data_IF_839018032133
#
_entry.id   IF_839018032133
#
_cell.length_a   1.000
_cell.length_b   1.000
_cell.length_c   1.000
_cell.angle_alpha   90.00
_cell.angle_beta   90.00
_cell.angle_gamma   90.00
#
_symmetry.space_group_name_H-M   'P 1'
#
loop_
_entity.id
_entity.type
_entity.pdbx_description
1 polymer ?
#
# COMPACT_ATOMS: atom_id res chain seq x y z
N UNK A 1 -28.84 -22.27 -4.78
CA UNK A 1 -29.36 -21.45 -3.53
C UNK A 1 -28.40 -20.69 -2.65
N UNK A 2 -28.25 -18.68 -3.37
CA UNK A 2 -27.05 -18.37 -2.17
C UNK A 2 -27.59 -18.45 -1.41
N UNK A 3 -26.25 -18.75 -0.63
CA UNK A 3 -26.80 -18.78 0.80
C UNK A 3 -26.61 -17.28 1.24
N UNK A 4 -27.66 -16.05 1.73
CA UNK A 4 -27.37 -14.61 2.19
C UNK A 4 -26.18 -14.55 2.91
N UNK A 5 -25.13 -13.84 2.73
CA UNK A 5 -23.84 -13.83 3.70
C UNK A 5 -24.46 -12.77 4.77
N UNK A 6 -24.10 -13.09 6.08
CA UNK A 6 -24.38 -13.03 7.69
C UNK A 6 -24.13 -11.58 7.06
N UNK A 7 -22.92 -10.14 6.03
CA UNK A 7 -23.15 -9.55 6.39
C UNK A 7 -24.13 -8.59 5.40
N UNK A 8 -24.59 -9.20 4.38
CA UNK A 8 -26.33 -9.00 4.14
C UNK A 8 -27.21 -8.73 4.93
N UNK A 9 -27.22 -9.91 5.81
CA UNK A 9 -28.49 -10.14 6.90
C UNK A 9 -28.05 -8.57 7.90
N UNK A 10 -26.77 -7.93 7.89
CA UNK A 10 -26.42 -6.73 8.91
C UNK A 10 -26.62 -5.57 8.11
N UNK A 11 -26.15 -5.48 7.00
CA UNK A 11 -26.23 -4.16 6.03
C UNK A 11 -27.45 -3.99 5.83
N UNK A 12 -28.72 -4.83 5.80
CA UNK A 12 -30.16 -4.04 5.89
C UNK A 12 -30.76 -3.64 7.43
N UNK A 13 -30.05 -3.73 8.78
CA UNK A 13 -30.48 -3.14 9.47
C UNK A 13 -30.08 -1.45 9.22
N UNK A 14 -31.65 -0.87 9.81
CA UNK A 14 -31.83 0.58 10.03
C UNK A 14 -31.07 1.63 10.32
N UNK A 15 -29.77 1.30 10.05
CA UNK A 15 -28.65 2.24 11.21
C UNK A 15 -27.50 2.86 10.29
N UNK A 16 -27.19 1.76 9.19
CA UNK A 16 -26.10 1.53 7.80
C UNK A 16 -26.08 2.38 7.05
N UNK A 17 -25.44 3.80 7.02
CA UNK A 17 -25.12 4.47 5.91
C UNK A 17 -24.97 3.90 4.49
N UNK A 18 -25.12 4.92 3.50
CA UNK A 18 -24.67 4.43 1.82
C UNK A 18 -23.41 4.40 2.12
N UNK A 19 -22.47 5.09 2.92
CA UNK A 19 -21.06 5.13 2.77
C UNK A 19 -20.37 3.93 3.25
N UNK A 20 -20.89 3.50 4.54
CA UNK A 20 -20.59 2.08 5.49
C UNK A 20 -21.00 1.12 4.53
N UNK A 21 -22.16 0.97 3.35
CA UNK A 21 -22.85 0.12 2.45
C UNK A 21 -21.38 0.19 1.24
N UNK A 22 -21.31 1.02 1.00
CA UNK A 22 -20.19 1.39 -0.13
C UNK A 22 -18.83 0.81 0.15
N UNK A 23 -18.19 1.04 1.51
CA UNK A 23 -16.66 0.24 1.90
C UNK A 23 -16.82 -1.21 2.11
N UNK A 24 -18.49 -1.48 2.87
CA UNK A 24 -18.55 -3.01 3.00
C UNK A 24 -18.76 -4.00 1.73
N UNK A 25 -19.43 -3.46 0.93
CA UNK A 25 -19.43 -4.13 -0.55
C UNK A 25 -17.85 -4.14 -1.16
N UNK A 26 -17.34 -3.25 -1.19
CA UNK A 26 -15.85 -3.27 -1.62
C UNK A 26 -14.94 -4.23 -0.90
N UNK A 27 -15.20 -4.03 0.14
CA UNK A 27 -14.38 -5.38 0.94
C UNK A 27 -14.82 -7.14 0.42
N UNK A 28 -16.02 -6.90 0.28
CA UNK A 28 -16.91 -8.07 -0.25
C UNK A 28 -16.25 -8.28 -1.64
N UNK A 29 -16.01 -7.08 -2.53
CA UNK A 29 -15.96 -7.32 -4.30
C UNK A 29 -14.37 -7.93 -3.84
N UNK A 30 -13.45 -7.30 -3.24
CA UNK A 30 -12.09 -7.57 -3.15
C UNK A 30 -11.61 -8.84 -2.48
N UNK A 31 -12.34 -9.27 -1.70
CA UNK A 31 -12.56 -10.75 -0.79
C UNK A 31 -12.81 -12.05 -1.29
N UNK A 32 -13.91 -11.66 -2.30
CA UNK A 32 -14.69 -12.64 -3.17
C UNK A 32 -13.95 -13.31 -4.22
N UNK A 33 -12.58 -12.97 -4.52
CA UNK A 33 -11.77 -13.37 -5.81
C UNK A 33 -10.49 -12.69 -6.04
N UNK A 34 -9.67 -13.25 -4.55
CA UNK A 34 -8.55 -12.53 -4.06
C UNK A 34 -7.40 -12.48 -5.55
N UNK A 35 -7.50 -14.06 -6.09
CA UNK A 35 -6.67 -14.06 -7.08
C UNK A 35 -6.28 -13.45 -8.14
N UNK A 36 -7.60 -12.92 -8.79
CA UNK A 36 -8.13 -11.92 -9.70
C UNK A 36 -7.56 -10.55 -9.62
N UNK A 37 -8.02 -10.29 -8.36
CA UNK A 37 -7.38 -8.91 -7.87
C UNK A 37 -6.04 -8.56 -7.80
N UNK A 38 -5.31 -10.04 -6.80
CA UNK A 38 -3.53 -9.95 -6.90
C UNK A 38 -3.09 -9.99 -8.54
N UNK A 39 -3.73 -10.83 -9.41
CA UNK A 39 -3.28 -10.93 -10.80
C UNK A 39 -2.99 -9.37 -11.34
N UNK A 40 -4.35 -8.59 -11.56
CA UNK A 40 -4.21 -7.33 -11.28
C UNK A 40 -3.39 -6.32 -10.72
N UNK A 41 -3.37 -6.45 -9.84
CA UNK A 41 -2.23 -5.28 -9.13
C UNK A 41 -1.25 -5.93 -9.26
N UNK A 42 -0.59 -6.79 -9.58
CA UNK A 42 0.76 -7.49 -10.03
C UNK A 42 1.10 -6.79 -11.09
N UNK A 43 -0.02 -7.15 -12.39
CA UNK A 43 0.00 -6.52 -13.70
C UNK A 43 0.34 -5.23 -14.24
N UNK A 44 -0.37 -4.29 -12.95
CA UNK A 44 -0.36 -2.53 -13.11
C UNK A 44 0.49 -2.62 -12.35
N UNK A 45 1.48 -2.97 -11.65
CA UNK A 45 2.79 -2.54 -10.80
C UNK A 45 3.87 -2.59 -12.46
N UNK A 46 3.68 -4.00 -12.95
CA UNK A 46 4.52 -4.15 -13.51
C UNK A 46 4.59 -3.51 -15.04
N UNK A 47 3.67 -3.54 -15.55
CA UNK A 47 3.71 -2.76 -16.50
C UNK A 47 3.31 -1.16 -16.80
N UNK A 48 3.54 -0.59 -15.48
CA UNK A 48 3.46 0.48 -15.19
C UNK A 48 5.38 1.02 -14.69
N UNK A 49 5.77 0.00 -14.03
CA UNK A 49 7.05 -0.42 -13.86
C UNK A 49 8.17 -0.97 -14.98
N UNK A 50 7.57 -1.44 -15.71
CA UNK A 50 8.15 -1.73 -16.89
C UNK A 50 10.09 -1.18 -17.44
N UNK A 51 9.61 -0.06 -17.30
CA UNK A 51 11.53 0.52 -17.86
C UNK A 51 12.07 0.97 -16.70
N UNK A 52 11.87 1.11 -15.46
CA UNK A 52 12.65 1.32 -14.03
C UNK A 52 14.04 0.18 -15.13
N UNK A 53 15.09 1.05 -14.05
CA UNK A 53 16.37 0.35 -13.59
C UNK A 53 16.37 -0.68 -13.06
N UNK A 54 15.81 -1.28 -12.01
CA UNK A 54 15.44 -2.72 -11.28
C UNK A 54 14.58 -3.34 -12.27
N UNK A 55 13.96 -2.91 -12.79
CA UNK A 55 12.74 -4.32 -13.94
C UNK A 55 14.10 -4.53 -15.00
N UNK A 56 14.21 -3.90 -15.03
CA UNK A 56 15.17 -4.17 -16.84
C UNK A 56 16.29 -4.78 -16.66
N UNK A 57 16.98 -5.09 -15.33
CA UNK A 57 17.97 -5.73 -14.66
C UNK A 57 17.39 -7.65 -15.03
N UNK A 58 15.88 -7.78 -15.03
CA UNK A 58 15.74 -8.99 -15.01
C UNK A 58 14.58 -9.36 -16.13
N UNK A 59 15.14 -8.86 -17.03
CA UNK A 59 14.83 -8.93 -18.46
C UNK A 59 13.21 -9.27 -19.05
N UNK A 60 12.62 -8.91 -18.01
CA UNK A 60 11.25 -8.94 -18.30
C UNK A 60 10.53 -8.63 -19.57
N UNK A 61 10.93 -7.72 -20.31
CA UNK A 61 10.30 -7.87 -21.72
C UNK A 61 9.25 -6.69 -22.01
N UNK A 62 8.44 -6.43 -21.04
CA UNK A 62 7.38 -6.04 -20.86
C UNK A 62 6.30 -7.33 -20.70
N UNK A 63 6.81 -8.14 -19.80
CA UNK A 63 6.03 -9.49 -19.26
C UNK A 63 5.48 -8.77 -18.01
N UNK A 64 3.97 -9.14 -17.64
CA UNK A 64 3.25 -8.61 -16.88
C UNK A 64 2.47 -9.70 -15.96
N UNK A 65 3.09 -10.68 -16.54
CA UNK A 65 2.28 -12.09 -16.03
C UNK A 65 3.06 -12.63 -14.77
N UNK A 66 2.09 -13.59 -13.91
CA UNK A 66 2.68 -13.87 -12.76
C UNK A 66 3.58 -14.87 -12.77
N UNK A 67 4.22 -15.65 -13.81
CA UNK A 67 4.72 -16.50 -14.04
C UNK A 67 6.40 -16.18 -14.32
N UNK A 68 5.99 -15.27 -15.28
CA UNK A 68 7.77 -14.48 -15.47
C UNK A 68 8.40 -14.07 -14.59
N UNK A 69 6.98 -13.07 -13.91
CA UNK A 69 7.61 -12.36 -12.48
C UNK A 69 8.41 -13.20 -11.77
N UNK A 70 7.78 -14.52 -11.47
CA UNK A 70 8.12 -15.21 -10.11
C UNK A 70 9.38 -16.01 -10.73
N UNK A 71 9.47 -15.92 -11.92
CA UNK A 71 10.87 -17.13 -12.23
C UNK A 71 12.01 -16.35 -13.09
N UNK A 72 12.05 -14.87 -12.96
CA UNK A 72 12.55 -13.74 -13.33
C UNK A 72 13.14 -12.71 -12.39
N UNK A 73 12.16 -12.65 -11.07
CA UNK A 73 12.53 -11.25 -10.32
C UNK A 73 13.03 -12.02 -9.06
N UNK A 74 14.01 -11.75 -8.35
CA UNK A 74 14.41 -12.61 -7.51
C UNK A 74 13.86 -11.83 -5.93
N UNK A 75 13.49 -13.21 -5.02
CA UNK A 75 12.90 -12.52 -3.81
C UNK A 75 14.04 -11.82 -2.97
N UNK A 76 14.04 -10.34 -2.28
CA UNK A 76 15.21 -9.80 -2.27
C UNK A 76 14.74 -8.73 -0.83
N UNK A 77 15.61 -8.91 0.10
CA UNK A 77 15.96 -7.96 1.60
C UNK A 77 16.05 -6.75 1.09
N UNK A 78 16.39 -6.15 2.46
CA UNK A 78 16.43 -4.30 2.54
C UNK A 78 18.06 -4.32 1.49
N UNK A 79 18.91 -5.19 2.28
CA UNK A 79 20.12 -5.00 2.26
C UNK A 79 20.44 -5.31 0.54
N UNK A 80 19.71 -6.08 -0.29
CA UNK A 80 19.70 -6.32 -1.82
C UNK A 80 19.48 -4.91 -2.22
N UNK A 81 18.64 -4.30 -1.76
CA UNK A 81 17.81 -2.73 -2.53
C UNK A 81 18.43 -1.56 -1.67
N UNK A 82 19.68 -2.03 -1.14
CA UNK A 82 20.34 -0.66 -0.54
C UNK A 82 21.38 0.20 -0.74
N UNK A 83 21.81 -0.02 -2.45
CA UNK A 83 22.38 0.93 -3.20
C UNK A 83 21.23 1.68 -4.32
N UNK A 84 20.33 1.32 -4.62
CA UNK A 84 19.08 1.77 -5.51
C UNK A 84 18.39 3.17 -4.32
N UNK A 85 18.51 2.57 -3.25
CA UNK A 85 17.32 3.38 -2.11
C UNK A 85 18.85 4.56 -1.49
N UNK A 86 19.71 4.03 -1.47
CA UNK A 86 21.30 5.37 -1.31
C UNK A 86 21.28 6.45 -2.30
N UNK A 87 21.18 5.81 -3.94
CA UNK A 87 21.17 6.77 -5.00
C UNK A 87 19.82 7.71 -4.97
N UNK A 88 18.79 6.90 -4.99
CA UNK A 88 17.84 8.22 -4.40
C UNK A 88 17.05 9.17 -3.61
N UNK A 89 17.83 8.53 -2.03
CA UNK A 89 17.89 9.59 -1.15
C UNK A 89 18.74 10.37 -1.31
N UNK A 90 20.35 9.89 -2.03
CA UNK A 90 20.91 10.79 -2.27
C UNK A 90 21.21 12.20 -3.55
N UNK A 91 19.86 11.77 -4.23
CA UNK A 91 19.64 13.00 -5.38
C UNK A 91 19.04 12.17 -6.52
N UNK A 92 19.07 11.24 -7.15
CA UNK A 92 18.74 10.56 -7.99
C UNK A 92 16.92 10.68 -7.71
N UNK A 93 16.88 11.33 -9.43
CA UNK A 93 15.77 11.45 -9.87
C UNK A 93 15.12 10.53 -10.93
N UNK A 94 16.04 9.70 -11.86
CA UNK A 94 15.72 8.61 -12.57
C UNK A 94 15.02 7.43 -11.86
N UNK A 95 13.83 6.91 -13.13
CA UNK A 95 13.16 6.06 -12.48
C UNK A 95 13.68 4.53 -12.10
N UNK A 96 14.72 4.18 -11.15
CA UNK A 96 15.24 3.28 -10.45
C UNK A 96 14.38 2.24 -9.78
N UNK A 97 13.75 2.52 -9.11
CA UNK A 97 12.37 1.47 -8.25
C UNK A 97 10.82 1.94 -9.02
N UNK A 98 10.50 3.09 -9.55
CA UNK A 98 9.31 3.28 -10.00
C UNK A 98 9.36 4.12 -11.01
N UNK A 99 8.14 4.27 -11.59
CA UNK A 99 8.14 5.26 -13.00
C UNK A 99 7.41 6.41 -12.14
N UNK A 100 7.62 6.04 -11.24
CA UNK A 100 6.13 7.68 -10.52
C UNK A 100 7.90 8.68 -9.53
N UNK A 101 7.14 9.34 -9.29
CA UNK A 101 8.38 10.00 -8.12
C UNK A 101 8.84 9.41 -6.89
N UNK A 102 9.54 9.25 -6.30
CA UNK A 102 9.36 8.93 -5.14
C UNK A 102 9.37 10.32 -4.22
N UNK A 103 8.38 10.40 -3.19
CA UNK A 103 7.85 11.78 -2.15
C UNK A 103 8.69 11.96 -1.43
N UNK A 104 8.48 10.83 -0.42
CA UNK A 104 9.32 10.42 0.78
C UNK A 104 9.71 9.05 0.95
N UNK A 105 10.43 9.18 1.89
CA UNK A 105 10.92 7.76 2.56
C UNK A 105 10.62 7.65 3.89
N UNK A 106 9.43 6.47 4.41
CA UNK A 106 8.88 5.85 5.23
C UNK A 106 10.32 5.09 6.23
N UNK A 107 10.37 5.52 7.56
CA UNK A 107 11.52 4.86 8.50
C UNK A 107 10.88 4.26 9.08
N UNK A 108 10.61 2.84 8.34
CA UNK A 108 10.79 1.38 9.51
C UNK A 108 11.28 1.64 10.85
N UNK A 109 10.75 0.79 11.41
CA UNK A 109 10.85 0.15 12.71
C UNK A 109 12.72 -0.37 12.96
N UNK A 110 12.37 -1.50 12.25
CA UNK A 110 13.13 -2.58 11.53
C UNK A 110 14.58 -1.31 11.22
N UNK A 111 15.55 -1.82 11.92
CA UNK A 111 17.07 -1.15 11.45
C UNK A 111 17.83 -2.39 10.65
N UNK A 112 19.07 -1.65 9.69
CA UNK A 112 19.95 -2.18 9.35
C UNK A 112 21.24 -1.52 9.43
N UNK A 113 22.61 -2.14 9.79
CA UNK A 113 23.59 -1.42 10.43
C UNK A 113 23.20 -0.41 11.90
N UNK A 114 22.30 -0.59 12.91
CA UNK A 114 22.10 0.21 13.29
C UNK A 114 20.61 1.67 13.14
N UNK A 115 20.51 1.63 11.91
CA UNK A 115 20.05 2.77 11.07
C UNK A 115 18.48 2.39 10.53
N UNK A 116 17.49 3.36 10.66
CA UNK A 116 16.34 2.86 10.26
C UNK A 116 16.18 2.42 8.68
N UNK A 117 15.48 1.94 8.32
CA UNK A 117 15.35 1.34 6.98
C UNK A 117 14.43 2.34 5.92
N UNK A 118 14.89 2.90 5.24
CA UNK A 118 14.09 3.97 4.37
C UNK A 118 13.03 3.17 3.44
N UNK A 119 12.29 3.42 3.48
CA UNK A 119 11.30 2.82 2.26
C UNK A 119 10.32 4.13 1.42
N UNK A 120 10.75 3.57 0.17
CA UNK A 120 10.54 4.59 -0.64
C UNK A 120 9.01 4.76 -1.03
N UNK A 121 8.39 5.65 -0.89
CA UNK A 121 6.72 5.47 -1.12
C UNK A 121 6.49 6.89 -2.00
N UNK A 122 5.34 6.41 -2.95
CA UNK A 122 4.75 7.47 -3.89
C UNK A 122 3.86 7.91 -3.55
N UNK A 123 3.29 9.38 -4.20
CA UNK A 123 2.02 9.61 -3.95
C UNK A 123 0.54 8.91 -3.58
N UNK A 124 0.58 8.04 -4.98
CA UNK A 124 -0.63 7.60 -4.86
C UNK A 124 -0.86 6.31 -3.20
N UNK A 125 0.35 6.34 -2.88
CA UNK A 125 0.49 5.20 -1.69
C UNK A 125 -0.63 6.00 -0.72
N UNK A 126 -0.61 7.48 -0.17
CA UNK A 126 -1.38 7.78 0.44
C UNK A 126 -2.81 7.72 -0.02
N UNK A 127 -2.96 8.04 -0.90
CA UNK A 127 -4.58 7.14 -1.46
C UNK A 127 -4.88 5.90 -1.10
N UNK A 128 -4.40 5.23 -1.15
CA UNK A 128 -4.03 3.67 -0.62
C UNK A 128 -4.07 3.56 0.52
N UNK A 129 -3.68 3.88 1.48
CA UNK A 129 -3.63 3.61 2.76
C UNK A 129 -5.09 4.81 2.92
N UNK A 130 -5.33 5.88 2.72
CA UNK A 130 -6.57 6.81 3.10
C UNK A 130 -7.42 6.17 3.02
N UNK A 131 -7.81 5.10 1.68
CA UNK A 131 -8.78 3.82 1.29
C UNK A 131 -9.00 3.01 2.51
N UNK A 132 -7.96 2.21 3.09
CA UNK A 132 -7.65 1.84 3.68
C UNK A 132 -8.53 1.85 5.15
N UNK A 133 -7.77 3.18 5.58
CA UNK A 133 -8.47 4.04 6.96
C UNK A 133 -10.13 4.02 6.80
N UNK A 134 -10.41 4.54 5.59
CA UNK A 134 -11.79 4.46 5.50
C UNK A 134 -12.54 3.24 5.55
N UNK A 135 -12.44 1.98 5.82
CA UNK A 135 -12.63 1.09 5.90
C UNK A 135 -13.08 0.72 7.30
N UNK A 136 -12.37 0.79 8.04
CA UNK A 136 -12.07 0.71 9.66
C UNK A 136 -13.47 1.03 10.18
N UNK A 137 -13.84 2.10 10.38
CA UNK A 137 -15.46 2.45 10.71
C UNK A 137 -16.68 2.03 10.25
N UNK A 138 -16.61 1.52 8.37
CA UNK A 138 -17.93 0.85 8.33
C UNK A 138 -18.20 -0.65 8.98
N UNK A 139 -16.54 -1.08 9.11
CA UNK A 139 -16.56 -2.85 9.95
C UNK A 139 -17.14 -2.57 11.27
N UNK A 140 -16.60 -1.46 11.80
CA UNK A 140 -16.50 -1.44 13.36
C UNK A 140 -18.06 -0.92 13.72
N UNK A 141 -18.36 -0.63 13.07
CA UNK A 141 -20.44 -0.13 13.01
C UNK A 141 -21.24 -1.29 12.99
N UNK A 142 -20.79 -2.51 12.16
CA UNK A 142 -21.27 -3.81 12.16
C UNK A 142 -21.43 -4.44 13.71
N UNK A 143 -20.55 -3.90 14.65
CA UNK A 143 -20.64 -4.96 15.93
C UNK A 143 -20.77 -3.92 17.53
N UNK A 144 -20.41 -2.35 16.76
CA UNK A 144 -19.88 -1.49 18.33
C UNK A 144 -21.43 -0.21 17.47
N UNK A 145 -22.58 0.39 17.32
CA UNK A 145 -23.04 0.70 16.99
C UNK A 145 -23.42 2.22 17.44
N UNK A 146 -23.37 3.48 17.09
CA UNK A 146 -23.49 4.61 17.99
C UNK A 146 -22.42 5.47 18.28
N UNK A 147 -21.35 4.90 17.72
CA UNK A 147 -20.07 5.08 17.68
C UNK A 147 -20.10 7.05 16.95
N UNK A 148 -21.05 7.43 16.10
CA UNK A 148 -21.06 8.55 15.88
C UNK A 148 -21.72 9.50 16.48
N UNK A 149 -22.42 8.96 17.78
CA UNK A 149 -22.98 9.95 18.82
C UNK A 149 -21.93 10.18 20.22
N UNK A 150 -20.55 9.63 19.74
CA UNK A 150 -19.46 10.30 20.38
C UNK A 150 -18.28 10.64 19.96
N UNK A 151 -17.41 10.97 20.69
CA UNK A 151 -16.12 11.21 20.21
C UNK A 151 -14.86 10.23 20.96
N UNK A 152 -14.14 9.29 19.82
CA UNK A 152 -12.81 8.81 20.77
C UNK A 152 -11.71 9.88 21.31
N UNK A 153 -11.30 9.59 22.33
CA UNK A 153 -10.53 10.23 22.34
C UNK A 153 -8.76 8.94 22.15
N UNK A 154 -8.39 9.82 20.87
CA UNK A 154 -6.91 9.30 20.93
C UNK A 154 -5.61 10.43 20.78
N UNK A 155 -4.70 9.49 21.69
CA UNK A 155 -3.13 10.08 21.80
C UNK A 155 -1.96 9.58 20.42
N UNK A 156 -2.11 10.52 20.01
CA UNK A 156 -1.68 10.41 18.42
C UNK A 156 -0.03 11.33 18.53
N UNK A 157 0.92 11.23 18.61
CA UNK A 157 2.26 11.41 18.30
C UNK A 157 2.61 11.65 17.26
N UNK A 158 3.31 12.42 16.31
CA UNK A 158 4.42 12.56 15.33
C UNK A 158 5.55 12.40 16.15
N UNK A 159 6.90 11.62 15.46
CA UNK A 159 7.85 11.43 16.22
C UNK A 159 8.85 12.78 14.92
N UNK A 160 10.36 12.87 15.17
CA UNK A 160 11.13 13.37 14.59
C UNK A 160 10.69 13.22 13.04
N UNK A 161 11.21 14.10 12.05
CA UNK A 161 11.34 14.04 10.84
C UNK A 161 13.12 14.39 10.55
N UNK A 162 13.30 14.03 9.70
CA UNK A 162 14.37 13.84 8.89
C UNK A 162 14.34 14.48 7.12
N UNK A 163 15.86 14.91 6.85
CA UNK A 163 15.20 14.75 5.65
C UNK A 163 16.64 13.93 5.14
N UNK A 164 16.42 13.49 3.61
CA UNK A 164 17.93 12.95 2.79
C UNK A 164 18.81 13.84 2.79
N UNK A 165 20.14 13.35 2.48
CA UNK A 165 20.98 14.53 1.63
C UNK A 165 20.29 14.92 0.11
N UNK A 166 19.95 14.50 -0.86
CA UNK A 166 18.78 14.69 -1.70
C UNK A 166 17.74 15.33 -1.43
N UNK A 167 17.69 15.82 0.07
CA UNK A 167 16.37 16.89 0.67
C UNK A 167 15.05 16.34 0.32
N UNK A 168 14.53 14.75 0.44
CA UNK A 168 13.73 14.26 0.23
C UNK A 168 12.74 14.13 2.10
N UNK A 169 11.79 13.79 2.32
CA UNK A 169 11.37 13.70 3.67
C UNK A 169 11.59 12.46 4.22
N UNK A 170 12.08 11.94 5.30
CA UNK A 170 12.20 10.82 5.97
C UNK A 170 11.19 10.24 7.15
N UNK A 171 10.03 10.75 6.79
CA UNK A 171 9.16 10.25 8.29
C UNK A 171 9.12 9.17 8.80
N UNK A 172 8.34 9.14 10.30
CA UNK A 172 8.31 7.24 10.56
C UNK A 172 7.24 6.48 9.37
#
# INVERSE_FOLDING_TARGET
MAVDSPLQSRMSSSTTSEKDVKALKFIEEMTRNPDSVQEKVLGEILSRNSDTEYLKRFDLNGAIDRKTFKTKVPVVTYEDLKLEIQRISNGDRSPILSSHPITEFLTSSGTSAGERKLMPTIEEDLERRQLLYSLLMPVMNLYVPGLDKGKGLYFLFVKSESKTSGGLPAPP
#
